data_IF_506739406933
#
_entry.id   IF_506739406933
#
_cell.length_a   1.000
_cell.length_b   1.000
_cell.length_c   1.000
_cell.angle_alpha   90.00
_cell.angle_beta   90.00
_cell.angle_gamma   90.00
#
_symmetry.space_group_name_H-M   'P 1'
#
loop_
_entity.id
_entity.type
_entity.pdbx_description
1 polymer ?
#
# COMPACT_ATOMS: atom_id res chain seq x y z
N UNK A 1 -12.17 9.26 -43.86
CA UNK A 1 -11.70 10.43 -43.20
C UNK A 1 -12.28 10.05 -41.33
N UNK A 2 -11.51 9.68 -40.48
CA UNK A 2 -11.46 9.50 -39.49
C UNK A 2 -12.50 11.21 -38.42
N UNK A 3 -13.16 11.35 -37.89
CA UNK A 3 -13.42 12.59 -37.28
C UNK A 3 -12.37 12.54 -36.04
N UNK A 4 -12.32 14.26 -35.79
CA UNK A 4 -10.93 14.37 -35.10
C UNK A 4 -11.21 14.04 -33.74
N UNK A 5 -12.36 13.73 -33.07
CA UNK A 5 -12.80 12.96 -31.59
C UNK A 5 -12.15 11.48 -31.33
N UNK A 6 -12.76 10.87 -32.68
CA UNK A 6 -11.65 9.40 -32.88
C UNK A 6 -10.20 9.42 -32.98
N UNK A 7 -9.47 10.43 -33.43
CA UNK A 7 -8.33 10.02 -33.66
C UNK A 7 -7.97 10.78 -32.02
N UNK A 8 -8.14 11.85 -31.16
CA UNK A 8 -8.29 12.20 -29.77
C UNK A 8 -8.26 11.07 -28.79
N UNK A 9 -9.26 9.83 -29.54
CA UNK A 9 -10.00 9.16 -27.83
C UNK A 9 -8.68 7.71 -28.08
N UNK A 10 -8.17 7.43 -29.36
CA UNK A 10 -7.07 6.59 -29.75
C UNK A 10 -5.99 7.10 -29.10
N UNK A 11 -5.33 8.59 -29.06
CA UNK A 11 -4.41 8.11 -28.48
C UNK A 11 -4.43 8.83 -26.49
N UNK A 12 -5.23 8.76 -26.50
CA UNK A 12 -5.39 9.31 -24.97
C UNK A 12 -5.92 7.89 -24.12
N UNK A 13 -6.23 6.60 -24.26
CA UNK A 13 -5.93 5.10 -23.38
C UNK A 13 -4.37 4.67 -23.85
N UNK A 14 -3.91 5.06 -24.96
CA UNK A 14 -2.63 4.72 -24.50
C UNK A 14 -1.56 5.26 -23.80
N UNK A 15 -2.23 6.35 -23.16
CA UNK A 15 -1.17 6.99 -22.60
C UNK A 15 -0.88 6.07 -21.11
N UNK A 16 -2.05 5.96 -20.61
CA UNK A 16 -2.20 5.10 -18.90
C UNK A 16 -1.54 3.54 -19.32
N UNK A 17 -2.39 3.21 -20.39
CA UNK A 17 -1.77 1.87 -20.76
C UNK A 17 -0.49 1.24 -21.11
N UNK A 18 0.49 2.21 -21.38
CA UNK A 18 1.84 2.43 -21.44
C UNK A 18 2.56 2.43 -21.02
N UNK A 19 2.15 3.52 -19.74
CA UNK A 19 2.42 3.33 -18.56
C UNK A 19 2.38 2.19 -17.64
N UNK A 20 1.11 1.98 -17.57
CA UNK A 20 0.66 0.56 -16.64
C UNK A 20 1.57 -1.20 -17.04
N UNK A 21 1.33 -0.73 -18.33
CA UNK A 21 1.78 -1.54 -19.18
C UNK A 21 3.47 -2.07 -18.55
N UNK A 22 4.63 -0.81 -18.61
CA UNK A 22 6.19 -0.88 -17.75
C UNK A 22 5.43 -1.13 -16.00
N UNK A 23 4.64 -0.72 -15.86
CA UNK A 23 4.75 -1.27 -14.42
C UNK A 23 4.24 -2.49 -14.06
N UNK A 24 3.59 -2.59 -14.73
CA UNK A 24 3.17 -4.55 -15.08
C UNK A 24 4.63 -5.42 -15.14
N UNK A 25 5.30 -4.96 -16.23
CA UNK A 25 6.53 -5.79 -16.23
C UNK A 25 7.34 -5.28 -15.16
N UNK A 26 7.44 -4.91 -14.57
CA UNK A 26 7.74 -4.36 -13.01
C UNK A 26 7.70 -5.85 -12.02
N UNK A 27 6.92 -5.96 -12.09
CA UNK A 27 6.25 -7.23 -11.12
C UNK A 27 6.10 -8.39 -11.78
N UNK A 28 6.58 -8.74 -12.56
CA UNK A 28 6.42 -9.69 -13.59
C UNK A 28 4.99 -10.42 -13.63
N UNK A 29 3.74 -9.27 -13.88
CA UNK A 29 2.75 -9.42 -13.49
C UNK A 29 2.29 -10.00 -14.87
N UNK A 30 1.62 -11.38 -14.81
CA UNK A 30 1.05 -12.63 -16.10
C UNK A 30 -0.79 -12.32 -15.54
N UNK A 31 -1.33 -12.03 -16.58
CA UNK A 31 -2.98 -11.78 -16.43
C UNK A 31 -3.31 -13.27 -16.61
N UNK A 32 -3.44 -13.92 -15.99
CA UNK A 32 -3.40 -15.47 -15.56
C UNK A 32 -4.74 -15.61 -14.36
N UNK A 33 -5.09 -16.79 -13.94
CA UNK A 33 -6.40 -17.20 -12.95
C UNK A 33 -5.39 -16.07 -11.81
N UNK A 34 -5.84 -15.91 -10.74
CA UNK A 34 -5.04 -15.64 -9.30
C UNK A 34 -4.10 -16.49 -8.99
N UNK A 35 -2.78 -16.57 -9.39
CA UNK A 35 -2.10 -17.99 -9.16
C UNK A 35 -2.16 -18.42 -7.68
N UNK A 36 -1.84 -19.23 -7.88
CA UNK A 36 -1.60 -20.16 -6.11
C UNK A 36 -1.09 -19.07 -5.22
N UNK A 37 -1.49 -19.28 -3.97
CA UNK A 37 -1.08 -18.63 -2.78
C UNK A 37 0.19 -17.89 -3.11
N UNK A 38 1.21 -18.82 -3.04
CA UNK A 38 2.76 -18.38 -3.83
C UNK A 38 2.85 -17.44 -4.75
N UNK A 39 2.26 -17.42 -5.81
CA UNK A 39 2.44 -16.66 -6.76
C UNK A 39 1.95 -15.05 -6.12
N UNK A 40 0.68 -14.99 -5.71
CA UNK A 40 0.49 -13.71 -5.02
C UNK A 40 1.22 -13.12 -4.14
N UNK A 41 1.78 -13.66 -3.37
CA UNK A 41 2.81 -13.52 -2.20
C UNK A 41 4.30 -13.13 -3.01
N UNK A 42 4.57 -13.87 -4.36
CA UNK A 42 5.41 -13.70 -4.64
C UNK A 42 5.47 -11.76 -5.53
N UNK A 43 4.34 -12.31 -6.26
CA UNK A 43 3.68 -10.77 -6.65
C UNK A 43 4.15 -9.45 -5.65
N UNK A 44 3.54 -9.52 -4.49
CA UNK A 44 3.57 -8.82 -3.45
C UNK A 44 5.07 -8.61 -3.27
N UNK A 45 5.62 -9.35 -3.36
CA UNK A 45 7.47 -9.17 -3.16
C UNK A 45 7.42 -7.96 -4.00
N UNK A 46 7.49 -8.26 -5.20
CA UNK A 46 7.74 -7.46 -6.41
C UNK A 46 7.17 -6.00 -6.06
N UNK A 47 5.59 -5.91 -5.78
CA UNK A 47 5.22 -4.67 -5.42
C UNK A 47 5.32 -3.88 -4.44
N UNK A 48 6.57 -4.56 -3.68
CA UNK A 48 7.19 -4.17 -2.52
C UNK A 48 7.95 -3.38 -2.53
N UNK A 49 8.98 -4.30 -3.32
CA UNK A 49 10.39 -3.67 -4.27
C UNK A 49 10.35 -2.57 -4.97
N UNK A 50 9.10 -2.50 -6.14
CA UNK A 50 8.96 -1.47 -6.56
C UNK A 50 8.63 -0.14 -6.07
N UNK A 51 7.94 -0.39 -5.33
CA UNK A 51 7.16 0.97 -3.87
C UNK A 51 8.76 1.86 -3.16
N UNK A 52 9.37 0.74 -2.60
CA UNK A 52 10.94 0.80 -1.94
C UNK A 52 11.61 1.81 -2.84
N UNK A 53 12.04 1.30 -3.83
CA UNK A 53 12.98 1.53 -5.40
C UNK A 53 12.52 3.47 -5.47
N UNK A 54 10.93 3.31 -5.98
CA UNK A 54 10.53 4.16 -6.24
C UNK A 54 11.03 5.26 -5.59
N UNK A 55 10.65 5.23 -3.68
CA UNK A 55 10.84 6.21 -2.73
C UNK A 55 12.58 6.52 -2.93
N UNK A 56 13.46 5.57 -2.95
CA UNK A 56 14.89 5.50 -2.96
C UNK A 56 15.85 6.59 -4.27
N UNK A 57 14.87 6.47 -5.02
CA UNK A 57 15.47 7.02 -6.01
C UNK A 57 15.45 8.78 -5.80
N UNK A 58 14.47 9.13 -5.01
CA UNK A 58 14.28 10.33 -4.59
C UNK A 58 13.31 10.65 -3.35
N UNK A 59 13.67 10.17 -2.23
CA UNK A 59 13.30 9.99 -1.00
C UNK A 59 12.48 12.09 -0.83
N UNK A 60 12.91 13.08 -1.69
CA UNK A 60 12.67 13.89 -1.16
C UNK A 60 11.46 14.42 -1.86
N UNK A 61 10.87 13.21 -2.84
CA UNK A 61 9.41 13.49 -3.25
C UNK A 61 8.72 13.32 -2.91
N UNK A 62 9.19 11.40 -3.01
CA UNK A 62 8.00 9.98 -3.27
C UNK A 62 7.76 9.47 -1.71
N UNK A 63 7.40 10.61 -1.20
CA UNK A 63 6.86 10.48 0.15
C UNK A 63 5.55 9.33 0.42
N UNK A 64 4.89 8.92 -0.72
CA UNK A 64 3.57 8.35 -0.49
C UNK A 64 4.20 6.81 -1.43
N UNK A 65 5.31 6.67 -1.97
CA UNK A 65 5.89 5.26 -2.32
C UNK A 65 6.52 4.49 -1.18
N UNK A 66 7.15 5.51 -0.10
CA UNK A 66 8.11 5.18 1.13
C UNK A 66 7.32 4.78 1.74
N UNK A 67 5.90 5.21 2.19
CA UNK A 67 4.65 4.86 2.95
C UNK A 67 4.13 3.23 2.56
N UNK A 68 4.24 3.00 1.41
CA UNK A 68 3.11 2.41 0.17
C UNK A 68 4.07 0.90 0.45
N UNK A 69 5.61 1.31 0.13
CA UNK A 69 6.57 -0.08 0.80
C UNK A 69 6.63 -0.45 2.28
N UNK A 70 6.52 0.40 3.19
CA UNK A 70 5.96 0.50 4.50
C UNK A 70 4.74 -0.77 4.58
N UNK A 71 3.89 -0.31 4.18
CA UNK A 71 2.46 -1.36 4.31
C UNK A 71 2.37 -2.42 3.30
N UNK A 72 2.72 -2.20 1.96
CA UNK A 72 3.02 -3.62 1.33
C UNK A 72 3.88 -4.59 1.79
N UNK A 73 4.69 -4.28 2.69
CA UNK A 73 5.62 -5.08 3.32
C UNK A 73 4.51 -5.58 4.76
N UNK A 74 4.16 -4.85 5.35
CA UNK A 74 3.23 -5.45 6.68
C UNK A 74 1.83 -6.60 5.88
N UNK A 75 1.86 -6.39 4.48
CA UNK A 75 0.36 -7.06 4.10
C UNK A 75 1.31 -8.14 3.51
N UNK A 76 2.64 -8.47 3.15
CA UNK A 76 2.87 -9.53 3.05
C UNK A 76 3.27 -10.52 3.96
N UNK A 77 3.81 -9.97 5.06
CA UNK A 77 3.83 -10.28 6.83
C UNK A 77 2.45 -11.19 6.99
N UNK A 78 1.40 -10.32 6.71
CA UNK A 78 0.07 -10.97 6.55
C UNK A 78 -0.52 -12.04 6.26
N UNK A 79 0.25 -12.25 4.77
CA UNK A 79 0.06 -12.91 3.69
C UNK A 79 1.14 -14.43 4.18
N UNK A 80 1.87 -14.31 4.91
CA UNK A 80 2.95 -15.26 5.00
C UNK A 80 2.10 -16.22 6.33
N UNK A 81 1.90 -15.28 7.37
CA UNK A 81 1.19 -16.04 8.64
C UNK A 81 -0.16 -16.36 8.21
N UNK A 82 -0.98 -15.95 7.20
CA UNK A 82 -2.19 -16.59 7.19
C UNK A 82 -2.26 -17.83 6.88
N UNK A 83 -1.33 -17.56 5.53
CA UNK A 83 -0.89 -19.26 4.94
C UNK A 83 -0.50 -20.16 6.18
N UNK A 84 0.59 -20.46 6.89
CA UNK A 84 1.26 -20.82 7.96
C UNK A 84 -0.12 -21.61 8.73
N UNK A 85 -0.68 -20.11 9.28
CA UNK A 85 -2.40 -20.56 10.42
C UNK A 85 -3.41 -21.47 9.86
N UNK A 86 -3.67 -21.14 8.86
CA UNK A 86 -4.03 -22.32 7.94
C UNK A 86 -3.33 -23.92 7.64
N UNK A 87 -2.12 -23.68 7.22
CA UNK A 87 -1.75 -24.91 7.09
C UNK A 87 -0.88 -25.98 8.19
N UNK A 88 -1.42 -24.87 9.81
CA UNK A 88 -0.65 -25.70 10.87
C UNK A 88 -2.29 -25.71 11.80
N UNK A 89 -3.51 -25.57 11.38
CA UNK A 89 -4.84 -25.52 12.04
C UNK A 89 -4.67 -24.80 13.41
N UNK A 90 -3.84 -23.66 13.72
CA UNK A 90 -3.75 -23.41 14.66
C UNK A 90 -4.60 -21.92 14.84
N UNK A 91 -5.35 -21.36 13.65
CA UNK A 91 -6.10 -20.38 13.49
C UNK A 91 -7.35 -20.46 14.68
N UNK A 92 -7.59 -21.71 14.99
CA UNK A 92 -8.98 -21.81 16.03
C UNK A 92 -7.79 -21.54 17.10
N UNK A 93 -6.96 -21.31 17.58
CA UNK A 93 -6.54 -20.88 18.88
C UNK A 93 -6.36 -19.21 18.71
N UNK A 94 -6.98 -18.79 17.58
CA UNK A 94 -7.07 -17.65 17.98
C UNK A 94 -8.09 -16.75 17.35
N UNK A 95 -9.16 -17.80 17.19
CA UNK A 95 -10.74 -17.35 16.92
C UNK A 95 -10.94 -17.00 15.85
N UNK A 96 -10.14 -17.40 15.06
CA UNK A 96 -10.22 -17.07 13.16
C UNK A 96 -10.50 -18.06 12.84
N UNK A 97 -11.92 -18.52 12.09
CA UNK A 97 -12.37 -19.43 11.25
C UNK A 97 -11.61 -19.57 9.83
N UNK A 98 -11.29 -20.64 9.32
CA UNK A 98 -10.65 -20.93 8.05
C UNK A 98 -10.99 -20.13 6.80
N UNK A 99 -11.86 -19.68 7.01
CA UNK A 99 -12.74 -18.98 6.06
C UNK A 99 -12.14 -17.28 5.86
N UNK A 100 -12.16 -17.10 7.23
CA UNK A 100 -12.05 -15.54 7.80
C UNK A 100 -9.98 -15.42 7.47
N UNK A 101 -9.63 -16.40 7.59
CA UNK A 101 -8.03 -15.91 7.19
C UNK A 101 -7.84 -16.25 6.07
N UNK A 102 -8.78 -16.91 4.80
CA UNK A 102 -8.07 -17.11 3.59
C UNK A 102 -9.14 -15.79 2.68
N UNK A 103 -10.11 -15.66 3.08
CA UNK A 103 -10.83 -13.99 2.90
C UNK A 103 -9.61 -13.03 3.38
N UNK A 104 -8.87 -13.04 4.28
CA UNK A 104 -8.16 -11.98 4.77
C UNK A 104 -7.01 -11.93 3.83
N UNK A 105 -6.47 -13.10 3.25
CA UNK A 105 -5.21 -13.56 2.41
C UNK A 105 -5.70 -12.76 1.08
N UNK A 106 -6.76 -13.53 0.73
CA UNK A 106 -6.54 -12.61 -0.74
C UNK A 106 -7.11 -11.61 -0.72
N UNK A 107 -7.74 -10.87 0.28
CA UNK A 107 -8.47 -9.39 0.15
C UNK A 107 -6.88 -8.46 0.02
N UNK A 108 -6.17 -8.75 1.35
CA UNK A 108 -4.69 -8.08 1.49
C UNK A 108 -4.33 -8.09 -0.20
N UNK A 109 -3.98 -9.34 -0.82
CA UNK A 109 -3.35 -9.32 -2.35
C UNK A 109 -3.99 -8.42 -3.56
N UNK A 110 -5.18 -8.43 -3.44
CA UNK A 110 -6.00 -7.50 -4.31
C UNK A 110 -5.94 -6.16 -3.92
N UNK A 111 -6.09 -6.06 -2.75
CA UNK A 111 -5.87 -4.81 -2.07
C UNK A 111 -4.16 -3.76 -2.65
N UNK A 112 -3.37 -4.79 -2.09
CA UNK A 112 -1.80 -4.06 -2.51
C UNK A 112 -1.87 -3.96 -4.14
N UNK A 113 -2.17 -5.07 -4.57
CA UNK A 113 -1.93 -5.39 -6.38
C UNK A 113 -3.19 -4.22 -6.90
N UNK A 114 -4.30 -3.29 -5.91
CA UNK A 114 -4.90 -2.34 -6.92
C UNK A 114 -4.24 -0.92 -6.59
N UNK A 115 -4.12 -0.60 -5.30
CA UNK A 115 -3.35 0.18 -5.31
C UNK A 115 -1.94 0.45 -6.39
N UNK A 116 -1.16 -0.76 -6.93
CA UNK A 116 -0.34 -0.97 -7.66
C UNK A 116 -0.49 -0.24 -8.94
N UNK A 117 -1.96 -0.52 -9.48
CA UNK A 117 -2.96 -0.30 -10.71
C UNK A 117 -3.37 1.24 -10.91
N UNK A 118 -3.44 1.51 -9.53
CA UNK A 118 -4.37 2.93 -9.67
C UNK A 118 -2.86 3.82 -9.67
N UNK A 119 -1.78 4.21 -8.76
CA UNK A 119 -0.91 4.97 -8.15
C UNK A 119 0.37 5.31 -9.10
N UNK A 120 0.65 3.87 -9.03
CA UNK A 120 2.29 3.68 -9.20
C UNK A 120 2.19 3.97 -10.75
N UNK A 121 1.76 3.37 -12.10
CA UNK A 121 2.26 3.86 -13.15
C UNK A 121 2.38 5.95 -13.04
N UNK A 122 1.57 6.35 -12.33
CA UNK A 122 1.52 7.80 -12.33
C UNK A 122 3.20 8.15 -11.52
N UNK A 123 3.09 7.29 -10.62
CA UNK A 123 4.81 8.11 -10.11
C UNK A 123 5.61 7.61 -11.20
N UNK A 124 5.80 6.62 -12.30
CA UNK A 124 6.84 6.06 -13.25
C UNK A 124 6.89 7.36 -14.16
N UNK A 125 5.51 7.84 -14.51
CA UNK A 125 4.67 9.09 -15.86
C UNK A 125 5.70 10.51 -15.17
N UNK A 126 5.50 11.05 -13.81
CA UNK A 126 6.16 11.85 -13.48
C UNK A 126 7.07 11.91 -13.54
N UNK A 127 8.25 10.51 -13.06
CA UNK A 127 9.42 10.68 -13.11
C UNK A 127 10.31 10.88 -14.37
N UNK A 128 9.06 10.34 -15.36
CA UNK A 128 10.00 10.20 -16.43
C UNK A 128 9.39 11.89 -17.54
N UNK A 129 8.55 12.40 -17.19
CA UNK A 129 8.17 13.56 -18.26
C UNK A 129 7.51 14.36 -16.97
N UNK A 130 7.72 14.78 -15.86
CA UNK A 130 7.07 15.59 -14.82
C UNK A 130 5.80 16.01 -14.75
N UNK A 131 5.17 16.88 -14.13
CA UNK A 131 3.94 17.04 -13.88
C UNK A 131 3.24 17.59 -15.39
N UNK A 132 3.97 17.82 -16.39
CA UNK A 132 3.27 17.79 -17.85
C UNK A 132 3.00 16.73 -18.46
N UNK A 133 3.57 15.36 -18.29
CA UNK A 133 2.98 14.23 -18.52
C UNK A 133 1.93 13.59 -17.72
N UNK A 134 1.95 13.89 -16.69
CA UNK A 134 0.39 14.40 -15.62
C UNK A 134 -0.74 14.65 -15.86
N UNK A 135 0.06 15.86 -16.41
CA UNK A 135 -1.22 17.12 -17.44
C UNK A 135 -1.65 16.53 -18.10
N UNK A 136 -1.32 15.32 -19.27
CA UNK A 136 -1.77 15.09 -20.05
C UNK A 136 -2.82 14.02 -20.14
N UNK A 137 -2.02 13.74 -19.29
CA UNK A 137 -3.16 12.08 -18.27
C UNK A 137 -4.45 12.71 -17.71
N UNK A 138 -4.29 13.79 -17.56
CA UNK A 138 -5.50 14.30 -16.52
C UNK A 138 -6.41 14.78 -17.65
N UNK A 139 -5.63 15.69 -18.52
CA UNK A 139 -6.71 15.97 -19.78
C UNK A 139 -7.39 14.88 -20.97
N UNK A 140 -6.60 13.85 -20.69
CA UNK A 140 -7.18 12.94 -21.51
C UNK A 140 -8.05 12.13 -20.51
N UNK A 141 -8.92 12.47 -18.88
CA UNK A 141 -9.39 12.00 -18.26
C UNK A 141 -9.24 10.35 -17.37
N UNK A 142 -7.46 9.99 -17.55
CA UNK A 142 -6.84 9.01 -16.87
C UNK A 142 -6.87 9.27 -15.03
N UNK A 143 -6.06 10.25 -14.91
CA UNK A 143 -5.97 11.42 -13.31
C UNK A 143 -7.35 12.01 -12.92
N UNK A 144 -7.86 11.59 -11.99
CA UNK A 144 -8.77 12.35 -11.60
C UNK A 144 -8.73 13.81 -11.08
N UNK A 145 -9.52 14.96 -10.78
CA UNK A 145 -8.93 16.19 -10.10
C UNK A 145 -7.77 16.21 -9.13
N UNK A 146 -8.87 15.90 -7.70
CA UNK A 146 -7.70 15.54 -6.94
C UNK A 146 -6.78 14.98 -6.64
N UNK A 147 -6.14 13.62 -7.50
CA UNK A 147 -5.13 12.99 -8.07
C UNK A 147 -4.14 14.69 -8.33
N UNK A 148 -4.51 15.13 -9.92
CA UNK A 148 -3.61 15.65 -10.53
C UNK A 148 -3.45 17.39 -9.64
N UNK A 149 -4.41 17.62 -8.63
CA UNK A 149 -4.24 18.61 -7.42
C UNK A 149 -3.08 17.95 -6.98
N UNK A 150 -3.21 16.72 -6.26
CA UNK A 150 -1.63 16.69 -5.21
C UNK A 150 -0.55 16.37 -6.13
N UNK A 151 -0.60 16.00 -7.16
CA UNK A 151 0.63 16.12 -8.45
C UNK A 151 1.16 17.30 -8.41
N UNK A 152 0.68 18.55 -8.61
CA UNK A 152 0.79 20.02 -8.48
C UNK A 152 1.62 20.18 -7.37
N UNK A 153 0.61 20.10 -6.20
CA UNK A 153 1.62 19.88 -5.02
C UNK A 153 2.84 19.43 -4.82
N UNK A 154 2.99 18.27 -5.55
CA UNK A 154 4.67 17.72 -5.10
C UNK A 154 5.45 18.42 -5.94
N UNK A 155 4.91 18.73 -7.69
CA UNK A 155 6.12 19.46 -7.94
C UNK A 155 6.06 20.84 -7.87
N UNK A 156 5.32 21.76 -7.21
CA UNK A 156 5.40 23.30 -6.97
C UNK A 156 6.25 22.92 -5.71
N UNK A 157 6.13 22.21 -5.15
CA UNK A 157 6.92 21.88 -3.58
C UNK A 157 8.48 21.42 -3.71
N UNK A 158 8.55 20.38 -5.71
CA UNK A 158 9.80 20.36 -5.40
C UNK A 158 10.48 21.55 -6.40
N UNK A 159 9.91 22.12 -7.28
CA UNK A 159 10.29 23.57 -7.84
C UNK A 159 10.58 24.60 -7.36
N UNK A 160 10.00 24.76 -6.19
CA UNK A 160 9.79 25.98 -5.05
C UNK A 160 10.87 25.52 -3.65
N UNK A 161 11.46 24.21 -4.11
CA UNK A 161 12.17 23.76 -2.59
C UNK A 161 11.14 23.78 -1.15
N UNK A 162 9.99 23.21 -1.45
CA UNK A 162 8.94 23.50 -0.19
C UNK A 162 9.12 22.12 0.13
N UNK A 163 9.05 21.62 1.10
CA UNK A 163 8.73 19.87 1.72
C UNK A 163 7.51 19.55 2.18
N UNK A 164 6.81 20.84 2.62
CA UNK A 164 5.35 21.18 3.05
C UNK A 164 4.29 21.07 1.75
N UNK A 165 4.77 21.18 0.66
CA UNK A 165 3.98 21.04 -0.73
C UNK A 165 3.73 19.63 -0.58
N UNK A 166 4.93 19.15 -0.91
CA UNK A 166 5.52 17.46 -1.34
C UNK A 166 4.57 16.84 -0.14
N UNK A 167 4.66 17.38 0.84
CA UNK A 167 4.48 16.03 1.94
C UNK A 167 2.54 16.10 1.87
N UNK A 168 1.93 17.59 1.89
CA UNK A 168 0.57 17.87 1.34
C UNK A 168 0.11 17.17 0.13
N UNK A 169 0.77 17.30 -0.96
CA UNK A 169 0.57 16.54 -2.40
C UNK A 169 0.71 15.08 -2.06
N UNK A 170 1.14 14.09 -1.12
CA UNK A 170 1.45 13.07 -1.60
C UNK A 170 0.21 12.39 -0.27
N UNK A 171 -0.10 13.25 0.46
CA UNK A 171 -1.07 12.88 1.50
C UNK A 171 -2.31 13.36 0.96
N UNK A 172 -2.54 13.66 -0.06
CA UNK A 172 -3.18 13.92 -1.13
C UNK A 172 -3.85 12.63 -1.91
N UNK A 173 -2.63 11.67 -2.26
CA UNK A 173 -2.60 10.65 -3.07
C UNK A 173 -3.04 9.57 -1.96
N UNK A 174 -2.88 9.83 -1.23
CA UNK A 174 -2.87 8.47 0.24
C UNK A 174 -4.17 8.68 0.30
N UNK A 175 -4.77 9.95 0.24
CA UNK A 175 -6.63 9.99 0.84
C UNK A 175 -7.10 9.46 -0.25
N UNK A 176 -7.13 9.84 -1.44
CA UNK A 176 -7.27 9.36 -2.93
C UNK A 176 -7.62 8.04 -2.74
N UNK A 177 -6.29 7.42 -2.36
CA UNK A 177 -6.10 5.91 -2.57
C UNK A 177 -7.15 4.96 -1.18
N UNK A 178 -7.35 5.79 -0.08
CA UNK A 178 -7.69 5.35 0.87
C UNK A 178 -9.31 4.96 0.98
N UNK A 179 -9.85 6.36 0.25
CA UNK A 179 -11.44 6.69 0.46
C UNK A 179 -11.25 6.22 -1.37
N UNK A 180 -11.37 6.12 -2.16
CA UNK A 180 -11.54 5.56 -3.77
C UNK A 180 -11.07 4.28 -4.21
N UNK A 181 -9.75 3.55 -3.94
CA UNK A 181 -9.46 2.52 -4.06
C UNK A 181 -9.43 1.51 -3.41
N UNK A 182 -8.70 1.62 -2.13
CA UNK A 182 -9.01 0.50 -0.83
C UNK A 182 -10.48 0.67 -0.17
N UNK A 183 -11.12 1.46 -0.10
CA UNK A 183 -12.60 1.53 0.42
C UNK A 183 -13.37 0.10 -0.35
N UNK A 184 -13.89 0.36 -1.67
CA UNK A 184 -14.60 -0.61 -1.98
C UNK A 184 -13.70 -1.93 -2.47
N UNK A 185 -12.32 -2.05 -2.84
CA UNK A 185 -11.59 -3.02 -3.08
C UNK A 185 -11.35 -3.84 -1.90
N UNK A 186 -11.33 -3.42 -0.90
CA UNK A 186 -11.13 -3.91 0.58
C UNK A 186 -11.95 -3.89 1.39
N UNK A 187 -12.78 -2.86 1.55
CA UNK A 187 -13.12 -2.90 3.54
C UNK A 187 -14.61 -2.94 2.99
N UNK A 188 -15.34 -2.45 1.99
CA UNK A 188 -17.11 -2.44 1.70
C UNK A 188 -17.02 -3.89 1.89
N UNK A 189 -16.49 -4.81 1.00
CA UNK A 189 -16.85 -6.12 0.94
C UNK A 189 -17.01 -7.26 2.15
N UNK A 190 -16.65 -6.61 3.46
CA UNK A 190 -16.69 -7.12 4.90
C UNK A 190 -16.57 -6.37 5.99
N UNK A 191 -17.60 -5.70 6.31
CA UNK A 191 -17.32 -4.78 7.29
C UNK A 191 -17.29 -5.20 8.55
N UNK A 192 -18.13 -6.40 8.68
CA UNK A 192 -17.78 -7.24 10.06
C UNK A 192 -16.76 -7.77 10.73
N UNK A 193 -16.17 -8.76 9.29
CA UNK A 193 -14.18 -8.82 9.82
C UNK A 193 -13.55 -7.85 9.93
N UNK A 194 -13.45 -6.82 8.88
CA UNK A 194 -12.60 -5.33 9.30
C UNK A 194 -12.82 -5.15 10.61
N UNK A 195 -14.13 -5.06 11.20
CA UNK A 195 -14.75 -5.04 12.64
C UNK A 195 -13.38 -5.29 13.55
N UNK A 196 -13.46 -6.99 13.44
CA UNK A 196 -12.93 -8.05 14.42
C UNK A 196 -11.21 -7.95 14.20
N UNK A 197 -10.85 -7.30 12.93
CA UNK A 197 -9.23 -6.79 12.83
C UNK A 197 -8.54 -5.77 13.15
N UNK A 198 -9.71 -4.88 13.73
CA UNK A 198 -9.34 -3.58 13.87
C UNK A 198 -8.83 -3.72 15.26
N UNK A 199 -8.49 -4.66 16.09
CA UNK A 199 -8.00 -4.55 17.31
C UNK A 199 -6.32 -5.07 16.92
N UNK A 200 -6.07 -6.22 16.17
CA UNK A 200 -5.25 -6.80 15.19
C UNK A 200 -4.33 -5.88 14.26
N UNK A 201 -4.62 -5.19 13.73
CA UNK A 201 -3.98 -4.67 12.26
C UNK A 201 -3.25 -3.76 12.97
N UNK A 202 -1.58 -3.85 12.83
CA UNK A 202 -0.97 -3.13 14.06
C UNK A 202 -0.47 -1.71 12.54
N UNK A 203 -0.06 -0.80 13.42
CA UNK A 203 0.88 0.20 12.27
C UNK A 203 1.43 -0.03 11.47
N UNK A 204 1.80 0.46 10.05
CA UNK A 204 2.90 -0.34 9.15
C UNK A 204 4.40 0.37 9.39
N UNK A 205 4.13 1.61 10.00
CA UNK A 205 5.18 2.58 10.42
C UNK A 205 6.28 1.60 11.47
N UNK A 206 7.70 1.75 11.08
CA UNK A 206 8.59 0.98 11.78
C UNK A 206 8.75 1.56 13.33
N UNK A 207 8.91 0.51 14.36
CA UNK A 207 8.40 1.08 15.55
C UNK A 207 7.39 1.10 16.24
N UNK A 208 6.15 1.13 15.53
CA UNK A 208 4.96 1.25 16.18
C UNK A 208 4.10 -0.23 16.13
N UNK A 209 3.71 -0.10 17.23
CA UNK A 209 2.66 -1.32 17.83
C UNK A 209 0.85 -0.81 18.01
N UNK A 210 0.61 0.16 17.47
CA UNK A 210 -0.23 0.50 17.81
C UNK A 210 -1.29 -0.14 16.93
N UNK A 211 -2.45 -0.56 17.03
CA UNK A 211 -3.75 -0.72 16.32
C UNK A 211 -4.23 0.63 16.47
N UNK A 212 -5.35 0.35 15.28
CA UNK A 212 -6.76 1.67 15.05
C UNK A 212 -7.81 1.06 16.27
N UNK A 213 -7.89 0.57 17.09
CA UNK A 213 -8.46 0.50 18.64
C UNK A 213 -7.41 1.10 19.95
N UNK A 214 -6.44 0.51 19.45
CA UNK A 214 -5.33 1.03 20.69
C UNK A 214 -5.71 2.64 20.87
N UNK A 215 -5.57 3.54 19.56
CA UNK A 215 -5.54 4.58 18.84
C UNK A 215 -7.17 5.18 19.31
N UNK A 216 -8.07 4.89 19.13
CA UNK A 216 -9.28 4.95 19.36
C UNK A 216 -10.40 3.53 19.80
N UNK A 217 -10.73 3.47 20.73
CA UNK A 217 -11.12 2.36 21.17
C UNK A 217 -12.68 2.19 20.68
N UNK A 218 -12.73 1.07 20.21
CA UNK A 218 -14.43 1.16 19.63
C UNK A 218 -14.36 1.24 17.92
N UNK A 219 -12.70 1.87 17.37
CA UNK A 219 -13.05 2.20 15.88
C UNK A 219 -12.76 0.64 14.97
N UNK A 220 -13.83 1.16 13.52
CA UNK A 220 -13.51 -0.10 13.01
C UNK A 220 -12.90 0.67 11.57
N UNK A 221 -11.66 0.01 11.61
CA UNK A 221 -11.17 -0.12 10.04
C UNK A 221 -11.96 0.02 8.97
N UNK A 222 -12.98 -0.91 9.21
CA UNK A 222 -13.34 -0.19 7.53
C UNK A 222 -14.39 0.95 7.16
N UNK A 223 -14.45 1.40 8.39
CA UNK A 223 -15.09 2.78 8.37
C UNK A 223 -13.91 3.67 7.82
N UNK A 224 -14.10 4.31 6.96
CA UNK A 224 -13.10 5.39 6.50
C UNK A 224 -12.75 6.39 6.57
N UNK A 225 -13.62 7.66 7.51
CA UNK A 225 -13.65 8.82 8.34
C UNK A 225 -12.66 7.97 9.73
N UNK A 226 -12.61 6.77 10.58
CA UNK A 226 -12.10 6.08 11.44
C UNK A 226 -10.54 6.05 11.27
N UNK A 227 -10.69 4.82 9.97
CA UNK A 227 -9.14 4.83 9.58
C UNK A 227 -8.72 5.63 9.07
N UNK A 228 -8.92 7.20 8.79
CA UNK A 228 -8.28 7.83 7.83
C UNK A 228 -7.78 9.02 8.72
N UNK A 229 -8.90 8.92 10.09
CA UNK A 229 -8.80 9.79 11.06
C UNK A 229 -6.85 9.08 12.09
N UNK A 230 -7.18 7.77 11.94
CA UNK A 230 -5.89 7.04 12.31
C UNK A 230 -4.52 7.40 11.40
N UNK A 231 -4.92 7.28 10.07
CA UNK A 231 -3.88 7.51 9.46
C UNK A 231 -3.51 8.95 9.74
N UNK A 232 -4.25 9.70 9.40
CA UNK A 232 -3.46 11.07 9.42
C UNK A 232 -3.08 11.69 10.96
N UNK A 233 -3.84 11.32 11.85
CA UNK A 233 -3.09 11.53 13.22
C UNK A 233 -2.40 10.54 14.02
N UNK A 234 -1.85 9.62 13.31
CA UNK A 234 -0.85 8.80 13.91
C UNK A 234 0.08 8.58 13.22
N UNK A 235 -0.11 7.49 11.86
CA UNK A 235 0.75 7.38 11.08
C UNK A 235 1.43 7.93 10.33
N UNK A 236 0.58 9.08 9.89
CA UNK A 236 1.80 9.73 8.78
C UNK A 236 2.83 11.05 9.68
N UNK A 237 2.47 11.90 10.66
CA UNK A 237 3.19 12.63 11.49
C UNK A 237 4.32 11.70 11.53
N UNK A 238 4.40 10.43 12.34
CA UNK A 238 5.60 9.64 12.38
C UNK A 238 6.06 8.75 11.38
N UNK A 239 5.63 8.62 10.44
CA UNK A 239 6.69 8.60 8.80
C UNK A 239 6.95 9.72 8.53
N UNK A 240 6.73 10.58 8.80
CA UNK A 240 7.38 12.04 8.41
C UNK A 240 8.53 12.24 9.62
N UNK A 241 8.20 11.88 10.80
CA UNK A 241 9.46 12.24 11.95
C UNK A 241 10.47 10.86 11.30
N UNK A 242 10.17 9.78 10.97
CA UNK A 242 11.17 9.02 10.61
C UNK A 242 12.37 8.85 9.61
N UNK A 243 11.04 9.42 8.51
CA UNK A 243 11.92 9.87 7.19
C UNK A 243 12.89 11.04 7.57
N UNK A 244 12.47 11.99 8.46
CA UNK A 244 13.05 13.22 8.79
C UNK A 244 14.29 12.92 9.64
N UNK A 245 14.37 12.04 10.55
CA UNK A 245 15.29 11.87 11.90
C UNK A 245 15.93 10.77 11.45
N UNK A 246 15.59 9.69 10.48
CA UNK A 246 16.38 8.68 10.65
C UNK A 246 16.12 8.07 9.04
N UNK A 247 16.36 8.65 8.21
CA UNK A 247 16.51 9.19 6.40
C UNK A 247 17.42 7.70 6.38
N UNK A 248 18.37 7.19 6.72
CA UNK A 248 19.37 6.36 6.41
C UNK A 248 18.85 5.13 7.08
N UNK A 249 18.58 5.11 8.18
CA UNK A 249 17.68 3.55 8.76
C UNK A 249 16.55 3.48 8.13
N UNK A 250 15.56 4.28 7.04
CA UNK A 250 14.17 4.24 6.20
C UNK A 250 15.50 3.35 4.89
N UNK A 251 16.41 4.28 4.52
CA UNK A 251 16.75 3.53 3.33
C UNK A 251 17.45 1.81 3.08
N UNK A 252 17.95 1.92 4.59
CA UNK A 252 18.77 0.49 4.80
C UNK A 252 17.60 -0.46 4.75
N UNK A 253 16.35 -0.40 5.45
CA UNK A 253 15.53 -0.98 5.15
C UNK A 253 14.82 -1.25 4.13
N UNK A 254 14.44 0.03 2.82
CA UNK A 254 13.83 -0.42 1.83
C UNK A 254 15.00 -1.11 0.68
N UNK A 255 16.23 -0.62 0.71
CA UNK A 255 17.39 -1.77 0.32
C UNK A 255 17.60 -2.90 0.25
N UNK A 256 17.25 -3.45 1.91
CA UNK A 256 16.94 -4.84 2.17
C UNK A 256 15.39 -5.47 1.59
N UNK A 257 14.49 -4.88 0.92
CA UNK A 257 13.61 -5.34 0.26
C UNK A 257 13.60 -5.79 -1.54
N UNK A 258 14.98 -4.59 -1.54
CA UNK A 258 15.19 -4.42 -3.21
C UNK A 258 15.92 -6.51 -3.46
N UNK A 259 16.55 -6.42 -2.52
CA UNK A 259 17.59 -7.77 -2.57
C UNK A 259 16.81 -9.46 -2.26
N UNK A 260 15.61 -9.08 -2.59
CA UNK A 260 14.38 -10.37 -2.44
C UNK A 260 14.28 -11.12 -1.04
N UNK A 261 14.29 -11.93 -0.91
CA UNK A 261 14.08 -13.04 0.44
C UNK A 261 12.34 -12.96 0.89
N UNK A 262 11.82 -13.99 1.40
CA UNK A 262 10.95 -14.05 2.22
C UNK A 262 11.31 -12.83 3.31
N UNK A 263 10.25 -11.48 3.13
CA UNK A 263 11.00 -10.66 3.83
C UNK A 263 10.51 -10.51 5.11
N UNK A 264 10.46 -11.31 6.13
CA UNK A 264 10.43 -11.47 7.03
C UNK A 264 10.96 -12.64 8.09
N UNK A 265 12.05 -12.90 8.78
CA UNK A 265 12.43 -13.89 10.15
C UNK A 265 11.12 -14.10 10.53
N UNK A 266 10.15 -14.85 10.96
CA UNK A 266 9.25 -14.99 12.17
C UNK A 266 9.77 -14.46 13.49
N UNK A 267 8.70 -13.48 13.97
CA UNK A 267 9.26 -13.10 15.19
C UNK A 267 9.39 -13.66 16.17
N UNK A 268 10.30 -14.29 16.94
CA UNK A 268 11.03 -15.01 18.05
C UNK A 268 9.66 -14.76 18.87
N UNK A 269 9.24 -14.01 19.27
CA UNK A 269 8.09 -13.63 19.86
C UNK A 269 6.72 -13.94 19.59
N UNK A 270 6.43 -14.25 18.77
CA UNK A 270 4.86 -15.00 18.78
C UNK A 270 5.03 -16.50 19.57
N UNK A 271 6.38 -17.09 19.40
CA UNK A 271 6.47 -18.65 20.16
C UNK A 271 5.93 -18.29 21.96
N UNK A 272 6.39 -16.44 22.38
CA UNK A 272 6.37 -16.76 23.79
C UNK A 272 4.90 -16.42 24.01
N UNK A 273 3.86 -15.56 23.17
CA UNK A 273 2.30 -15.79 23.73
C UNK A 273 1.81 -16.92 23.23
N UNK A 274 2.33 -17.54 22.11
CA UNK A 274 1.27 -19.38 21.59
C UNK A 274 1.54 -19.70 23.08
N UNK A 275 3.18 -20.10 23.28
CA UNK A 275 3.49 -21.00 24.83
C UNK A 275 3.04 -20.98 26.12
N UNK A 276 2.74 -19.21 26.29
CA UNK A 276 2.60 -18.73 27.43
C UNK A 276 0.61 -18.65 27.74
N UNK A 277 -0.72 -18.93 26.76
CA UNK A 277 -1.41 -19.30 27.62
C UNK A 277 -1.55 -20.92 27.57
N UNK A 278 -0.52 -21.65 26.78
CA UNK A 278 -0.53 -23.18 27.42
C UNK A 278 0.00 -23.43 29.19
N UNK A 279 0.25 -22.93 30.12
CA UNK A 279 0.64 -22.81 31.19
C UNK A 279 -0.37 -22.01 32.03
N UNK A 280 -1.25 -21.71 31.51
CA UNK A 280 -2.18 -20.86 32.27
C UNK A 280 -3.94 -22.01 32.25
N UNK A 281 -3.86 -23.37 31.53
CA UNK A 281 -4.86 -24.25 31.72
C UNK A 281 -4.26 -25.66 31.99
N UNK A 282 -3.47 -25.79 32.65
CA UNK A 282 -2.85 -26.95 33.71
C UNK A 282 -2.94 -26.90 34.42
#
# INVERSE_FOLDING_TARGET
MISPHAAHAIHSTDLRDRWQARANRRIEYNPGPLGGHAAVVRRNEFVTAAYAEMYLRNPAIYKWAGMAALTSAAVGRGMYMTHYLHQSRLSTAINLFGREVAAIADTLGVGNLAVFHDIYWQHMAYESGGLPEIRRAFRAGQVPRAVYHAWRQIDDGRRTGTPALVWAGNRGLLHYEQRTILQPAVYDGNERLWRRMSGWVLSPIPGQLETIDDFEPGANMAVFEQRWRWIETSMLPRWHALDAEQPARVAEQLQGWLIGGPPFPMPMRLKRRVLGRKLALA
#
